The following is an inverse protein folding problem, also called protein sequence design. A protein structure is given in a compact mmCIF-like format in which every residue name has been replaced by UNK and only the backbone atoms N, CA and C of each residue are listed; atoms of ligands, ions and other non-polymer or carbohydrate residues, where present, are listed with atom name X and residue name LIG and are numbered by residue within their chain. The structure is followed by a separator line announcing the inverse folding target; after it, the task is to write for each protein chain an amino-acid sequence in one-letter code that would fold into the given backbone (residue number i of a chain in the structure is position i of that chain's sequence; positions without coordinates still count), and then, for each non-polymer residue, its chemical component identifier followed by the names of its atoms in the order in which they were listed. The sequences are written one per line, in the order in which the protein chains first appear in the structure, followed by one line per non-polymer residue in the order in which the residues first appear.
data_IF_331068198604
#
_entry.id   IF_331068198604
#
_cell.length_a   1.000
_cell.length_b   1.000
_cell.length_c   1.000
_cell.angle_alpha   90.00
_cell.angle_beta   90.00
_cell.angle_gamma   90.00
#
_symmetry.space_group_name_H-M   'P 1'
#
loop_
_entity.id
_entity.type
_entity.pdbx_description
1 polymer ?
#
# COMPACT_ATOMS: atom_id res chain seq x y z
N UNK A 1 -42.26 14.79 -15.13
CA UNK A 1 -40.97 14.57 -14.20
C UNK A 1 -40.93 14.93 -12.80
N UNK A 2 -40.98 13.97 -12.27
CA UNK A 2 -40.78 14.56 -10.50
C UNK A 2 -39.83 15.01 -10.12
N UNK A 3 -39.28 16.48 -9.82
CA UNK A 3 -38.40 16.32 -9.44
C UNK A 3 -38.26 15.53 -7.80
N UNK A 4 -36.90 14.82 -7.82
CA UNK A 4 -36.44 13.78 -7.01
C UNK A 4 -35.78 15.39 -5.63
N UNK A 5 -36.64 15.14 -4.62
CA UNK A 5 -35.76 16.44 -3.54
C UNK A 5 -34.63 15.92 -3.28
N UNK A 6 -33.50 17.20 -3.19
CA UNK A 6 -32.15 16.85 -2.97
C UNK A 6 -31.65 16.00 -1.76
N UNK A 7 -32.77 16.15 -0.90
CA UNK A 7 -32.55 15.38 0.51
C UNK A 7 -32.45 13.97 0.77
N UNK A 8 -33.28 13.49 -0.36
CA UNK A 8 -33.19 12.07 -0.98
C UNK A 8 -31.79 11.55 -1.14
N UNK A 9 -30.82 12.17 -2.10
CA UNK A 9 -29.86 11.98 -2.47
C UNK A 9 -28.76 12.21 -1.15
N UNK A 10 -28.79 13.33 -0.41
CA UNK A 10 -28.26 13.64 0.29
C UNK A 10 -27.77 12.50 1.62
N UNK A 11 -29.13 12.22 1.81
CA UNK A 11 -29.57 10.88 2.73
C UNK A 11 -28.81 9.51 2.71
N UNK A 12 -28.71 9.31 1.60
CA UNK A 12 -28.09 8.18 0.85
C UNK A 12 -26.32 8.34 0.81
N UNK A 13 -25.72 9.39 0.68
CA UNK A 13 -24.62 9.30 1.01
C UNK A 13 -23.97 9.61 1.97
N UNK A 14 -24.88 10.30 3.25
CA UNK A 14 -24.43 10.17 4.55
C UNK A 14 -24.56 8.77 5.32
N UNK A 15 -25.53 7.94 5.12
CA UNK A 15 -25.58 6.53 5.54
C UNK A 15 -24.65 5.67 4.63
N UNK A 16 -24.24 5.64 3.41
CA UNK A 16 -23.59 4.83 2.87
C UNK A 16 -21.88 5.27 3.24
N UNK A 17 -21.55 6.73 3.63
CA UNK A 17 -19.94 7.27 3.76
C UNK A 17 -20.05 6.16 5.79
N UNK A 18 -21.04 6.51 6.62
CA UNK A 18 -21.38 5.99 7.67
C UNK A 18 -21.50 4.49 7.94
N UNK A 19 -21.60 4.18 7.01
CA UNK A 19 -21.58 2.30 6.93
C UNK A 19 -19.98 1.71 6.04
N UNK A 20 -19.42 2.78 5.81
CA UNK A 20 -18.23 2.56 4.93
C UNK A 20 -17.60 2.62 6.37
N UNK A 21 -17.61 3.94 6.78
CA UNK A 21 -17.04 4.38 8.47
C UNK A 21 -17.34 3.31 9.68
N UNK A 22 -18.46 2.69 9.79
CA UNK A 22 -18.29 1.85 10.73
C UNK A 22 -17.56 0.51 10.27
N UNK A 23 -18.00 0.07 9.34
CA UNK A 23 -17.25 -1.33 8.77
C UNK A 23 -15.44 -1.03 9.09
N UNK A 24 -14.76 0.13 8.60
CA UNK A 24 -13.77 0.19 9.04
C UNK A 24 -13.37 0.29 10.55
N UNK A 25 -14.00 1.23 11.34
CA UNK A 25 -13.88 0.89 12.82
C UNK A 25 -13.57 -0.67 13.09
N UNK A 26 -15.55 -1.13 12.87
CA UNK A 26 -15.40 -2.84 13.44
C UNK A 26 -13.81 -3.32 12.59
N UNK A 27 -12.85 -3.49 11.91
CA UNK A 27 -12.11 -3.83 11.11
C UNK A 27 -10.79 -3.71 11.77
N UNK A 28 -10.56 -2.49 12.56
CA UNK A 28 -9.98 -2.16 13.36
C UNK A 28 -9.97 -2.28 14.91
N UNK A 29 -11.01 -2.18 15.34
CA UNK A 29 -11.64 -2.86 16.60
C UNK A 29 -11.47 -4.61 16.78
N UNK A 30 -11.54 -5.31 15.42
CA UNK A 30 -11.33 -6.77 15.32
C UNK A 30 -9.94 -6.97 15.80
N UNK A 31 -8.67 -5.99 15.20
CA UNK A 31 -7.17 -5.93 14.97
C UNK A 31 -7.35 -5.57 16.55
N UNK A 32 -7.88 -4.76 17.25
CA UNK A 32 -7.35 -4.68 18.65
C UNK A 32 -7.72 -5.30 19.46
N UNK A 33 -8.22 -6.54 18.99
CA UNK A 33 -9.10 -7.69 19.67
C UNK A 33 -10.08 -7.04 20.91
N UNK A 34 -10.62 -5.84 20.16
CA UNK A 34 -11.84 -5.16 21.00
C UNK A 34 -12.83 -5.50 20.21
N UNK A 35 -14.35 -6.06 21.63
CA UNK A 35 -15.63 -6.63 20.56
C UNK A 35 -16.21 -4.54 20.73
N UNK A 36 -16.98 -4.77 19.95
CA UNK A 36 -17.55 -3.61 19.71
C UNK A 36 -18.44 -3.36 20.75
N UNK A 37 -19.29 -4.46 21.17
CA UNK A 37 -20.14 -3.88 22.44
C UNK A 37 -18.72 -3.88 23.97
N UNK A 38 -18.18 -4.19 23.76
CA UNK A 38 -16.95 -4.03 25.01
C UNK A 38 -16.04 -2.41 24.63
N UNK A 39 -16.39 -1.55 23.45
CA UNK A 39 -15.92 -0.47 23.08
C UNK A 39 -16.05 0.48 23.93
N UNK A 40 -17.37 0.42 24.57
CA UNK A 40 -17.84 1.64 25.44
C UNK A 40 -17.02 1.46 27.03
N UNK A 41 -17.37 0.46 27.80
CA UNK A 41 -16.51 0.00 28.62
C UNK A 41 -15.22 0.19 28.91
N UNK A 42 -14.42 -0.02 27.39
CA UNK A 42 -13.04 -0.22 27.78
C UNK A 42 -12.82 1.24 27.32
N UNK A 43 -13.55 2.36 26.83
CA UNK A 43 -13.37 3.80 26.41
C UNK A 43 -13.55 4.32 27.83
N UNK A 44 -14.30 3.85 28.55
CA UNK A 44 -14.59 4.39 30.17
C UNK A 44 -13.32 4.55 30.98
N UNK A 45 -12.49 3.49 30.88
CA UNK A 45 -11.33 3.12 31.86
C UNK A 45 -10.17 3.55 31.24
N UNK A 46 -9.54 5.09 31.56
CA UNK A 46 -8.74 5.59 30.71
C UNK A 46 -7.13 5.35 30.57
N UNK A 47 -7.14 4.48 31.59
CA UNK A 47 -5.55 4.06 31.94
C UNK A 47 -5.32 2.10 30.74
N UNK A 48 -6.55 1.85 30.59
CA UNK A 48 -6.66 0.07 30.46
C UNK A 48 -6.97 0.98 28.42
N UNK A 49 -7.67 1.80 28.67
CA UNK A 49 -7.83 2.47 26.76
C UNK A 49 -6.38 3.00 26.50
N UNK A 50 -5.54 3.89 27.24
CA UNK A 50 -4.39 4.03 26.81
C UNK A 50 -3.51 2.65 26.64
N UNK A 51 -3.47 2.06 27.63
CA UNK A 51 -2.60 0.19 27.37
C UNK A 51 -3.09 -0.21 25.71
N UNK A 52 -4.28 -0.60 25.74
CA UNK A 52 -4.83 -1.07 24.95
C UNK A 52 -4.28 -0.17 23.19
N UNK A 53 -4.18 1.12 23.30
CA UNK A 53 -3.66 1.90 22.13
C UNK A 53 -2.93 1.72 21.99
N UNK A 54 -1.78 1.88 22.62
CA UNK A 54 -0.48 1.68 22.62
C UNK A 54 0.12 0.64 22.09
N UNK A 55 -0.50 -0.44 22.97
CA UNK A 55 -0.34 -2.14 22.53
C UNK A 55 -0.88 -2.14 20.62
N UNK A 56 -2.14 -1.39 20.93
CA UNK A 56 -2.65 -1.77 19.28
C UNK A 56 -1.81 -1.24 18.27
N UNK A 57 -1.45 -0.04 18.23
CA UNK A 57 -0.51 0.86 17.30
C UNK A 57 1.15 -0.01 17.36
N UNK A 58 1.67 -0.11 18.39
CA UNK A 58 2.67 -0.92 18.20
C UNK A 58 2.57 -1.93 17.55
N UNK A 59 1.07 -3.09 17.28
CA UNK A 59 1.36 -4.28 16.52
C UNK A 59 1.19 -4.41 15.27
N UNK A 60 0.30 -2.48 15.33
CA UNK A 60 0.28 -2.14 13.44
C UNK A 60 1.28 -1.78 13.02
N UNK A 61 2.39 -1.26 13.65
CA UNK A 61 3.12 -0.70 13.03
C UNK A 61 4.82 -2.10 12.99
N UNK A 62 4.53 -2.58 13.54
CA UNK A 62 5.36 -3.95 13.37
C UNK A 62 5.06 -5.13 12.20
N UNK A 63 3.53 -5.24 12.01
CA UNK A 63 2.99 -5.57 10.95
C UNK A 63 3.34 -5.30 9.52
N UNK A 64 3.34 -3.53 9.89
CA UNK A 64 3.29 -2.83 8.52
C UNK A 64 4.96 -2.89 8.32
N UNK A 65 5.57 -2.92 9.48
CA UNK A 65 7.49 -3.32 9.13
C UNK A 65 7.77 -4.82 8.75
N UNK A 66 6.88 -5.71 9.05
CA UNK A 66 7.57 -7.15 8.86
C UNK A 66 6.68 -7.45 7.06
N UNK A 67 5.64 -6.49 6.91
CA UNK A 67 5.11 -6.59 5.03
C UNK A 67 6.13 -5.92 4.47
N UNK A 68 6.73 -5.00 4.76
CA UNK A 68 7.85 -4.28 4.24
C UNK A 68 9.31 -5.15 3.94
N UNK A 69 9.41 -5.72 5.36
CA UNK A 69 10.90 -6.69 4.76
C UNK A 69 10.24 -7.70 4.39
N UNK A 70 9.06 -8.89 4.28
CA UNK A 70 8.98 -9.85 3.40
C UNK A 70 9.09 -9.33 1.98
N UNK A 71 8.60 -8.24 1.51
CA UNK A 71 8.18 -7.69 0.31
C UNK A 71 9.42 -7.11 -0.24
N UNK A 72 10.60 -7.02 0.65
CA UNK A 72 12.01 -6.65 0.40
C UNK A 72 13.07 -7.74 0.09
N UNK A 73 12.55 -8.98 1.11
CA UNK A 73 13.00 -9.95 0.74
C UNK A 73 12.46 -10.74 -0.21
N UNK A 74 11.94 -10.85 -0.86
CA UNK A 74 10.75 -11.21 -2.24
C UNK A 74 11.46 -11.09 -3.21
N UNK A 75 11.99 -9.73 -2.82
CA UNK A 75 12.62 -8.60 -4.43
C UNK A 75 14.24 -9.36 -4.19
N UNK A 76 14.67 -9.59 -3.21
CA UNK A 76 16.17 -9.66 -2.94
C UNK A 76 16.58 -11.14 -3.14
N UNK A 77 15.73 -11.87 -3.17
CA UNK A 77 15.45 -13.47 -3.35
C UNK A 77 15.86 -13.64 -4.90
N UNK A 78 16.90 -14.35 -5.07
CA UNK A 78 17.13 -14.61 -6.59
C UNK A 78 16.08 -15.95 -6.51
N UNK A 79 15.49 -15.61 -7.45
CA UNK A 79 14.79 -16.72 -8.14
C UNK A 79 15.43 -17.15 -8.83
N UNK A 80 16.10 -18.74 -8.88
CA UNK A 80 16.66 -19.47 -9.85
C UNK A 80 15.94 -19.41 -11.13
N UNK A 81 15.59 -18.40 -12.07
CA UNK A 81 16.04 -18.74 -12.93
C UNK A 81 17.46 -18.53 -13.32
N UNK A 82 17.05 -19.85 -14.09
CA UNK A 82 17.86 -20.69 -15.15
C UNK A 82 18.47 -19.76 -15.89
N UNK A 83 19.93 -19.29 -15.38
CA UNK A 83 20.57 -18.12 -16.10
C UNK A 83 20.49 -18.48 -17.48
N UNK A 84 19.58 -18.39 -18.12
CA UNK A 84 19.86 -18.51 -19.72
C UNK A 84 21.19 -17.44 -20.03
N UNK A 85 21.78 -17.57 -20.50
CA UNK A 85 23.08 -16.60 -21.11
C UNK A 85 22.12 -15.85 -22.24
N UNK A 86 22.11 -15.09 -21.68
CA UNK A 86 21.60 -13.82 -22.55
C UNK A 86 22.17 -12.96 -23.30
N UNK A 87 22.40 -13.62 -24.14
CA UNK A 87 23.66 -12.97 -25.42
C UNK A 87 23.46 -11.86 -24.98
N UNK A 88 24.18 -10.73 -24.34
CA UNK A 88 24.18 -9.90 -23.88
C UNK A 88 24.38 -8.78 -25.40
N UNK A 89 23.28 -8.63 -26.01
CA UNK A 89 23.02 -7.67 -27.17
C UNK A 89 23.73 -6.72 -27.22
N UNK A 90 24.96 -5.90 -27.47
CA UNK A 90 25.54 -4.49 -27.50
C UNK A 90 24.78 -4.00 -28.49
N UNK A 91 24.85 -2.66 -27.98
CA UNK A 91 24.46 -1.70 -29.24
C UNK A 91 24.94 -0.65 -28.81
N UNK A 92 25.96 0.11 -30.24
CA UNK A 92 26.37 0.58 -30.08
C UNK A 92 26.34 2.20 -30.59
N UNK A 93 26.77 3.29 -30.23
CA UNK A 93 26.12 4.28 -30.75
C UNK A 93 26.63 5.08 -31.73
N UNK A 94 26.07 5.70 -33.03
CA UNK A 94 26.54 6.13 -34.08
C UNK A 94 27.62 7.46 -33.69
N UNK A 95 27.31 8.22 -32.55
CA UNK A 95 27.65 9.53 -32.47
C UNK A 95 29.33 8.92 -32.06
N UNK A 96 28.77 8.50 -30.35
CA UNK A 96 30.78 8.53 -29.69
C UNK A 96 30.39 7.12 -29.37
N UNK A 97 30.60 6.11 -30.76
CA UNK A 97 30.39 4.69 -30.59
C UNK A 97 30.65 4.16 -28.87
N UNK A 98 30.13 4.62 -27.54
CA UNK A 98 29.84 4.02 -26.56
C UNK A 98 28.78 2.60 -26.62
N UNK A 99 29.24 1.71 -26.36
CA UNK A 99 28.11 0.45 -26.05
C UNK A 99 27.03 0.44 -25.11
N UNK A 100 26.29 -0.22 -25.13
CA UNK A 100 24.41 0.10 -24.74
C UNK A 100 24.40 -1.05 -24.26
N UNK A 101 24.03 -1.77 -23.03
CA UNK A 101 23.76 -2.94 -23.24
C UNK A 101 22.16 -3.37 -23.15
N UNK A 102 21.68 -2.46 -23.85
CA UNK A 102 20.13 -2.65 -24.15
C UNK A 102 19.79 -0.91 -25.08
N UNK A 103 18.79 -1.30 -25.85
CA UNK A 103 18.20 -0.03 -26.80
C UNK A 103 17.54 1.35 -25.94
N UNK A 104 16.92 1.29 -24.76
CA UNK A 104 16.44 1.93 -24.28
C UNK A 104 17.98 3.07 -23.31
N UNK A 105 18.88 2.03 -22.96
CA UNK A 105 20.30 3.00 -22.52
C UNK A 105 20.93 3.52 -24.27
N UNK A 106 20.69 2.86 -25.46
CA UNK A 106 21.01 3.79 -26.67
C UNK A 106 20.17 4.86 -26.81
N UNK A 107 18.78 4.74 -26.56
CA UNK A 107 18.00 5.55 -27.06
C UNK A 107 18.25 7.08 -26.16
N UNK A 108 18.50 6.88 -24.82
CA UNK A 108 18.91 7.63 -23.81
C UNK A 108 20.21 8.38 -24.21
N UNK A 109 21.40 7.90 -24.41
CA UNK A 109 22.16 7.85 -24.52
C UNK A 109 22.57 9.23 -26.01
N UNK A 110 21.56 8.53 -26.91
CA UNK A 110 21.27 9.70 -28.38
C UNK A 110 20.65 10.81 -27.89
N UNK A 111 19.46 10.74 -26.78
CA UNK A 111 19.25 12.19 -26.68
C UNK A 111 20.23 12.93 -25.80
N UNK A 112 21.03 12.76 -25.08
CA UNK A 112 22.45 13.96 -24.90
C UNK A 112 23.14 14.16 -26.07
N UNK A 113 23.43 13.90 -26.90
CA UNK A 113 23.50 13.68 -28.19
C UNK A 113 22.93 15.65 -29.25
N UNK A 114 21.81 15.43 -28.61
CA UNK A 114 20.86 16.58 -29.20
C UNK A 114 20.74 17.71 -28.47
#
# INVERSE_FOLDING_TARGET
MTDCPAECCMASYTTASTWQENQRNATSLKKCKIRPEDLETAASDHDTWWQRYYEGTQRLEEDRTARRHRKRLSRNTPTPMTASITTTTSYSCPTCNRICGSRIGLFRLQQTHR
#
